data_IF_953559750426
#
_entry.id   IF_953559750426
#
_cell.length_a   1.000
_cell.length_b   1.000
_cell.length_c   1.000
_cell.angle_alpha   90.00
_cell.angle_beta   90.00
_cell.angle_gamma   90.00
#
_symmetry.space_group_name_H-M   'P 1'
#
loop_
_entity.id
_entity.type
_entity.pdbx_description
1 polymer ?
#
# COMPACT_ATOMS: atom_id res chain seq x y z
N UNK A 1 -7.81 -21.58 -1.97
CA UNK A 1 -6.41 -21.48 -2.93
C UNK A 1 -5.62 -21.64 -2.06
N UNK A 2 -4.98 -22.20 -2.04
CA UNK A 2 -3.82 -22.05 -1.43
C UNK A 2 -2.50 -21.17 -1.77
N UNK A 3 -1.89 -20.81 -0.84
CA UNK A 3 -0.98 -19.12 -0.89
C UNK A 3 0.00 -19.72 -2.12
N UNK A 4 0.51 -20.65 -2.25
CA UNK A 4 1.31 -21.40 -3.10
C UNK A 4 0.76 -21.07 -4.58
N UNK A 5 -0.48 -21.29 -4.46
CA UNK A 5 -1.31 -21.56 -5.97
C UNK A 5 -1.60 -19.98 -6.75
N UNK A 6 -2.05 -19.05 -6.10
CA UNK A 6 -1.99 -17.85 -6.20
C UNK A 6 -1.11 -17.22 -6.44
N UNK A 7 -0.23 -17.42 -5.83
CA UNK A 7 1.87 -17.02 -5.95
C UNK A 7 1.80 -17.18 -7.36
N UNK A 8 1.47 -18.79 -7.92
CA UNK A 8 1.86 -18.80 -9.45
C UNK A 8 1.06 -18.29 -10.58
N UNK A 9 -0.22 -18.07 -9.69
CA UNK A 9 -0.98 -16.98 -10.79
C UNK A 9 -1.13 -15.59 -10.76
N UNK A 10 -0.49 -14.99 -9.97
CA UNK A 10 0.31 -13.62 -10.15
C UNK A 10 1.66 -13.33 -10.98
N UNK A 11 2.54 -14.36 -10.76
CA UNK A 11 3.75 -14.70 -11.26
C UNK A 11 3.05 -14.57 -13.23
N UNK A 12 2.67 -15.52 -13.70
CA UNK A 12 2.47 -15.96 -14.56
C UNK A 12 1.43 -14.84 -15.23
N UNK A 13 0.33 -14.68 -14.87
CA UNK A 13 -0.71 -13.78 -15.29
C UNK A 13 -1.17 -12.52 -15.23
N UNK A 14 -0.24 -11.73 -13.70
CA UNK A 14 -0.65 -10.41 -13.12
C UNK A 14 -0.99 -10.75 -12.13
N UNK A 15 -1.69 -8.85 -11.43
CA UNK A 15 -2.43 -9.18 -10.33
C UNK A 15 -3.89 -8.89 -10.19
N UNK A 16 -4.51 -8.87 -11.63
CA UNK A 16 -5.49 -9.09 -12.40
C UNK A 16 -6.58 -10.59 -12.17
N UNK A 17 -5.49 -11.38 -12.02
CA UNK A 17 -5.74 -12.59 -11.72
C UNK A 17 -5.39 -13.33 -10.44
N UNK A 18 -4.49 -12.60 -9.78
CA UNK A 18 -3.95 -13.21 -8.57
C UNK A 18 -3.34 -11.95 -7.97
N UNK A 19 -4.19 -11.93 -6.69
CA UNK A 19 -3.74 -10.76 -5.97
C UNK A 19 -4.14 -11.05 -4.25
N UNK A 20 -3.07 -10.88 -3.58
CA UNK A 20 -3.50 -11.20 -2.28
C UNK A 20 -2.62 -10.80 -1.42
N UNK A 21 -2.42 -10.82 0.23
CA UNK A 21 -1.33 -10.02 0.82
C UNK A 21 -1.11 -10.50 1.36
N UNK A 22 0.51 -9.77 1.37
CA UNK A 22 2.15 -10.41 1.64
C UNK A 22 2.54 -9.66 3.17
N UNK A 23 3.31 -10.47 3.88
CA UNK A 23 3.81 -10.35 4.96
C UNK A 23 3.05 -9.09 5.77
N UNK A 24 4.49 -8.45 6.52
CA UNK A 24 3.44 -8.12 8.22
C UNK A 24 2.86 -7.12 7.75
N UNK A 25 3.06 -6.40 7.09
CA UNK A 25 1.81 -5.00 6.57
C UNK A 25 0.86 -5.13 5.57
N UNK A 26 0.47 -6.36 4.88
CA UNK A 26 -0.83 -7.25 4.50
C UNK A 26 -0.92 -6.85 3.05
N UNK A 27 0.58 -6.33 2.43
CA UNK A 27 0.84 -5.33 0.92
C UNK A 27 -0.04 -6.97 -0.21
N UNK A 28 -0.52 -5.88 -1.14
CA UNK A 28 -0.86 -6.31 -2.38
C UNK A 28 0.18 -6.26 -3.16
N UNK A 29 0.06 -7.18 -4.26
CA UNK A 29 1.17 -7.45 -5.27
C UNK A 29 0.19 -5.95 -6.35
N UNK A 30 -1.23 -5.91 -6.86
CA UNK A 30 -1.29 -4.91 -7.21
C UNK A 30 -1.51 -3.05 -6.92
N UNK A 31 -1.29 -3.41 -5.24
CA UNK A 31 -0.76 -2.44 -4.72
C UNK A 31 0.11 -1.82 -4.64
N UNK A 32 1.63 -2.59 -5.09
CA UNK A 32 2.80 -2.00 -5.52
C UNK A 32 2.73 -1.73 -6.85
N UNK A 33 2.64 -2.74 -7.92
CA UNK A 33 1.83 -2.46 -9.10
C UNK A 33 1.57 -1.10 -9.41
N UNK A 34 0.60 -0.30 -8.72
CA UNK A 34 0.15 0.85 -8.73
C UNK A 34 0.63 1.78 -8.21
N UNK A 35 1.39 1.64 -7.19
CA UNK A 35 2.67 2.58 -6.38
C UNK A 35 3.91 3.19 -7.30
N UNK A 36 3.77 1.40 -8.14
CA UNK A 36 5.11 2.00 -9.24
C UNK A 36 4.53 2.89 -10.15
N UNK A 37 3.02 3.07 -11.17
CA UNK A 37 2.70 4.41 -11.74
C UNK A 37 2.61 5.45 -11.72
N UNK A 38 2.65 5.56 -10.29
CA UNK A 38 2.11 6.93 -9.60
C UNK A 38 3.75 7.32 -9.67
N UNK A 39 4.91 6.83 -8.52
CA UNK A 39 6.00 7.24 -8.39
C UNK A 39 6.76 7.45 -9.77
N UNK A 40 6.57 7.10 -10.54
CA UNK A 40 7.42 7.45 -12.69
C UNK A 40 6.63 8.71 -12.97
N UNK A 41 5.29 9.34 -12.20
CA UNK A 41 5.00 10.18 -12.62
C UNK A 41 5.58 11.83 -12.35
N UNK A 42 6.44 11.39 -11.44
CA UNK A 42 7.48 12.40 -10.89
C UNK A 42 9.10 11.86 -11.17
N UNK A 43 9.46 12.98 -12.12
CA UNK A 43 10.60 12.49 -12.14
C UNK A 43 12.22 12.25 -10.83
N UNK A 44 11.85 13.01 -9.30
CA UNK A 44 12.38 12.91 -8.63
C UNK A 44 11.97 11.41 -7.66
N UNK A 45 10.98 11.09 -7.60
CA UNK A 45 10.72 9.76 -6.64
C UNK A 45 11.51 8.63 -7.60
N UNK A 46 10.99 9.05 -9.25
CA UNK A 46 11.45 7.89 -10.12
C UNK A 46 13.09 7.65 -9.79
N UNK A 47 13.93 8.84 -9.70
CA UNK A 47 15.36 8.41 -9.15
C UNK A 47 15.10 7.96 -8.16
N UNK A 48 14.69 8.53 -7.15
CA UNK A 48 14.88 7.71 -5.84
C UNK A 48 14.83 6.48 -5.39
N UNK A 49 14.13 6.12 -6.13
CA UNK A 49 13.34 4.53 -6.07
C UNK A 49 13.63 3.53 -7.35
N UNK A 50 14.17 3.88 -8.31
CA UNK A 50 14.66 2.96 -9.52
C UNK A 50 14.56 1.74 -9.43
N UNK A 51 15.56 1.57 -8.21
CA UNK A 51 15.58 0.08 -8.14
C UNK A 51 14.53 -1.03 -7.69
N UNK A 52 13.36 -0.39 -7.36
CA UNK A 52 11.66 -1.09 -6.99
C UNK A 52 11.42 -0.42 -8.47
N UNK A 53 11.42 -0.44 -9.97
CA UNK A 53 10.44 0.09 -10.72
C UNK A 53 11.14 -0.54 -11.78
N UNK A 54 9.60 -1.11 -12.71
CA UNK A 54 10.19 -2.24 -13.11
C UNK A 54 9.44 -1.38 -15.08
N UNK A 55 9.64 -1.55 -15.68
CA UNK A 55 9.40 -0.91 -17.35
C UNK A 55 8.30 -1.90 -17.58
N UNK A 56 8.07 -2.84 -17.87
CA UNK A 56 7.34 -4.28 -18.18
C UNK A 56 6.44 -4.24 -16.58
N UNK A 57 5.41 -5.01 -16.67
CA UNK A 57 4.97 -6.14 -16.09
C UNK A 57 4.66 -7.14 -16.43
N UNK A 58 6.25 -7.94 -16.69
CA UNK A 58 6.34 -9.38 -17.20
C UNK A 58 6.69 -10.15 -15.70
N UNK A 59 6.61 -11.39 -16.08
CA UNK A 59 7.37 -12.54 -15.12
C UNK A 59 7.90 -12.07 -13.82
N UNK A 60 9.70 -11.88 -14.53
CA UNK A 60 10.60 -11.46 -13.99
C UNK A 60 10.19 -10.02 -13.12
N UNK A 61 9.51 -9.36 -13.65
CA UNK A 61 9.18 -8.16 -12.69
C UNK A 61 8.84 -8.38 -11.57
N UNK A 62 7.15 -9.64 -11.92
CA UNK A 62 6.29 -9.94 -11.01
C UNK A 62 7.46 -10.56 -9.82
N UNK A 63 8.49 -11.30 -10.23
CA UNK A 63 9.25 -12.17 -9.31
C UNK A 63 9.80 -11.43 -8.57
N UNK A 64 10.63 -10.45 -8.88
CA UNK A 64 11.25 -9.57 -7.82
C UNK A 64 10.19 -8.40 -6.58
N UNK A 65 9.37 -8.22 -7.39
CA UNK A 65 8.32 -7.51 -6.49
C UNK A 65 7.95 -8.68 -5.50
N UNK A 66 6.87 -9.79 -5.39
CA UNK A 66 7.22 -10.55 -5.03
C UNK A 66 8.04 -10.83 -3.80
N UNK A 67 9.47 -10.99 -3.93
CA UNK A 67 10.52 -11.15 -3.49
C UNK A 67 10.83 -10.08 -2.65
N UNK A 68 10.64 -9.11 -2.82
CA UNK A 68 10.53 -7.62 -1.99
C UNK A 68 9.23 -7.87 -1.04
N UNK A 69 8.14 -8.08 -1.64
CA UNK A 69 7.14 -8.32 -0.69
C UNK A 69 7.01 -8.96 0.62
N UNK A 70 7.72 -10.24 0.08
CA UNK A 70 7.82 -11.40 1.57
C UNK A 70 9.15 -11.12 2.21
N UNK A 71 9.88 -9.84 1.90
CA UNK A 71 10.96 -9.46 3.10
C UNK A 71 10.09 -8.03 3.69
N UNK A 72 10.58 -8.46 4.72
CA UNK A 72 10.45 -7.16 5.49
C UNK A 72 11.07 -5.68 5.32
N UNK A 73 12.18 -5.72 4.54
CA UNK A 73 12.82 -4.48 4.29
C UNK A 73 12.23 -4.03 3.07
N UNK A 74 12.05 -4.76 2.21
CA UNK A 74 11.16 -4.75 0.76
C UNK A 74 9.51 -3.60 0.87
N UNK A 75 9.25 -4.73 2.15
CA UNK A 75 7.97 -4.08 2.66
C UNK A 75 8.24 -2.78 3.16
N UNK A 76 9.12 -2.23 3.87
CA UNK A 76 9.50 -0.73 4.40
C UNK A 76 9.92 -0.09 3.28
N UNK A 77 10.63 -0.31 1.93
CA UNK A 77 10.64 0.51 0.69
C UNK A 77 9.50 0.79 0.31
N UNK A 78 8.40 -0.07 -0.17
CA UNK A 78 7.09 0.46 -0.69
C UNK A 78 6.70 0.83 0.56
N UNK A 79 6.67 0.96 1.55
CA UNK A 79 6.04 1.92 2.69
C UNK A 79 6.36 3.37 2.17
N UNK A 80 7.62 3.18 2.18
CA UNK A 80 7.87 4.37 2.29
C UNK A 80 7.56 5.15 0.60
N UNK A 81 8.00 4.57 -0.34
CA UNK A 81 7.34 5.17 -1.67
C UNK A 81 5.92 5.62 -1.16
N UNK A 82 5.01 4.81 -0.66
CA UNK A 82 3.89 5.18 -0.52
C UNK A 82 3.41 6.91 0.13
N UNK A 83 4.78 6.95 1.64
CA UNK A 83 4.19 7.99 2.04
C UNK A 83 4.91 8.93 1.19
N UNK A 84 6.10 8.56 -0.07
CA UNK A 84 6.58 9.73 -0.61
C UNK A 84 5.55 10.12 -2.06
N UNK A 85 4.75 9.48 -2.15
CA UNK A 85 4.21 9.66 -3.35
C UNK A 85 2.30 10.33 -2.69
N UNK A 86 2.32 10.14 -1.32
CA UNK A 86 0.93 10.93 -0.79
C UNK A 86 1.28 12.23 -0.63
N UNK A 87 2.85 12.30 -0.07
CA UNK A 87 3.78 13.64 -0.11
C UNK A 87 3.35 14.36 -1.36
N UNK A 88 3.21 14.46 -2.34
CA UNK A 88 3.33 14.80 -3.37
C UNK A 88 1.67 15.11 -3.91
N UNK A 89 0.82 15.14 -3.19
CA UNK A 89 -0.30 15.60 -2.79
C UNK A 89 -0.66 17.20 -2.66
N UNK A 90 0.49 17.25 -1.77
CA UNK A 90 0.24 18.90 -1.42
C UNK A 90 -1.17 18.79 -0.02
N UNK A 91 -1.69 18.28 0.30
CA UNK A 91 -2.65 18.03 1.38
C UNK A 91 -2.37 18.66 2.18
N UNK A 92 -3.38 19.66 2.57
CA UNK A 92 -3.15 20.27 3.96
C UNK A 92 -4.04 19.67 5.29
N UNK A 93 -3.27 19.61 6.18
CA UNK A 93 -3.30 18.98 7.44
C UNK A 93 -3.45 19.70 8.92
N UNK A 94 -4.59 19.65 9.81
CA UNK A 94 -4.34 20.43 10.70
C UNK A 94 -3.50 19.84 11.52
N UNK A 95 -3.10 18.56 11.79
CA UNK A 95 -2.08 17.89 12.64
C UNK A 95 -1.37 16.81 12.24
N UNK A 96 -0.68 16.50 13.04
CA UNK A 96 0.31 14.65 12.81
C UNK A 96 -0.71 13.62 12.71
N UNK A 97 -1.73 14.02 13.14
CA UNK A 97 -2.95 13.12 13.82
C UNK A 97 -4.06 12.76 12.40
N UNK A 98 -4.13 13.83 12.07
CA UNK A 98 -5.27 13.75 10.96
C UNK A 98 -4.18 13.66 9.88
N UNK A 99 -3.32 13.39 9.74
CA UNK A 99 -2.31 13.26 8.35
C UNK A 99 -1.95 11.72 8.87
N UNK A 100 -1.66 11.09 10.05
CA UNK A 100 -1.63 9.56 10.05
C UNK A 100 -2.79 9.16 9.47
N UNK A 101 -4.09 9.16 10.35
CA UNK A 101 -5.53 9.16 10.01
C UNK A 101 -5.67 9.04 8.58
N UNK A 102 -5.80 10.06 7.88
CA UNK A 102 -5.41 10.00 6.11
C UNK A 102 -4.56 8.88 5.23
N UNK A 103 -3.00 8.84 6.28
CA UNK A 103 -2.55 8.02 5.89
C UNK A 103 -2.55 6.53 5.22
N UNK A 104 -3.40 6.07 6.67
CA UNK A 104 -3.58 4.92 7.11
C UNK A 104 -4.73 4.08 6.61
N UNK A 105 -6.13 5.44 6.31
CA UNK A 105 -6.83 5.16 5.41
C UNK A 105 -6.57 4.80 4.40
N UNK A 106 -5.98 5.64 3.76
CA UNK A 106 -5.31 6.05 2.05
C UNK A 106 -4.76 4.33 2.00
N UNK A 107 -3.80 3.94 3.02
CA UNK A 107 -3.40 2.90 2.84
C UNK A 107 -4.47 1.51 2.69
N UNK A 108 -5.24 1.48 3.07
CA UNK A 108 -6.39 0.47 3.34
C UNK A 108 -7.20 0.70 2.23
N UNK A 109 -7.98 1.80 2.10
CA UNK A 109 -9.10 2.19 1.07
C UNK A 109 -8.58 2.50 -0.17
N UNK A 110 -7.16 2.55 -1.08
CA UNK A 110 -6.65 2.79 -2.14
C UNK A 110 -6.23 4.47 -1.67
N UNK A 111 -4.25 4.32 -2.15
CA UNK A 111 -4.37 5.77 -2.13
C UNK A 111 -4.12 6.76 -3.52
N UNK A 112 -5.03 6.00 -4.29
CA UNK A 112 -5.23 6.75 -5.61
C UNK A 112 -6.74 7.24 -5.46
N UNK A 113 -6.76 7.20 -4.43
CA UNK A 113 -8.56 7.65 -4.80
C UNK A 113 -8.64 9.50 -4.14
N UNK A 114 -9.55 9.90 -4.49
CA UNK A 114 -9.73 11.66 -4.37
C UNK A 114 -9.60 11.74 -2.92
N UNK A 115 -9.04 12.98 -2.40
CA UNK A 115 -9.13 13.39 -1.16
C UNK A 115 -10.03 13.13 0.04
N UNK A 116 -11.47 13.63 -1.32
CA UNK A 116 -12.69 13.72 -0.15
C UNK A 116 -12.96 12.47 0.06
N UNK A 117 -12.73 11.24 -0.89
CA UNK A 117 -13.14 9.68 -0.81
C UNK A 117 -12.58 9.29 -0.11
N UNK A 118 -11.38 9.50 0.17
CA UNK A 118 -10.18 8.83 1.51
C UNK A 118 -10.62 9.52 3.11
N UNK A 119 -11.43 11.01 2.89
CA UNK A 119 -11.31 11.65 4.42
C UNK A 119 -12.92 10.76 4.58
N UNK A 120 -13.94 10.42 3.16
CA UNK A 120 -15.06 10.23 3.42
C UNK A 120 -14.98 8.53 4.53
N UNK A 121 -14.11 8.02 4.57
CA UNK A 121 -13.45 6.64 4.88
C UNK A 121 -13.58 6.89 6.18
N UNK A 122 -12.73 7.73 6.75
CA UNK A 122 -12.91 7.81 8.15
C UNK A 122 -13.67 7.44 8.82
N UNK A 123 -13.40 6.84 10.06
CA UNK A 123 -14.55 6.09 11.09
C UNK A 123 -15.44 5.04 10.87
N UNK A 124 -15.04 4.49 9.45
CA UNK A 124 -15.53 3.11 9.11
C UNK A 124 -15.40 2.26 9.28
N UNK A 125 -16.44 0.97 10.03
CA UNK A 125 -15.72 -0.07 10.86
C UNK A 125 -15.70 -1.26 9.48
N UNK A 126 -14.30 -1.04 8.85
CA UNK A 126 -13.69 -2.08 7.37
C UNK A 126 -13.09 -3.14 8.41
N UNK A 127 -12.24 -3.11 9.17
CA UNK A 127 -11.14 -3.81 8.68
C UNK A 127 -11.32 -4.67 10.23
N UNK A 128 -10.73 -6.27 10.31
CA UNK A 128 -10.74 -7.10 9.10
C UNK A 128 -11.73 -7.48 8.39
N UNK A 129 -11.85 -7.24 6.82
CA UNK A 129 -12.80 -7.25 5.93
C UNK A 129 -13.54 -8.66 6.09
N UNK A 130 -12.86 -10.28 6.47
CA UNK A 130 -13.40 -11.38 6.85
C UNK A 130 -13.53 -11.65 8.47
N UNK A 131 -13.88 -11.08 9.48
CA UNK A 131 -14.01 -10.90 10.93
C UNK A 131 -15.54 -10.32 11.16
N UNK A 132 -16.18 -10.95 11.93
CA UNK A 132 -17.77 -10.53 12.02
C UNK A 132 -17.20 -8.95 13.13
N UNK A 133 -16.07 -8.81 14.04
CA UNK A 133 -16.03 -8.05 14.64
C UNK A 133 -15.01 -7.48 13.57
N UNK A 134 -15.53 -5.87 13.34
CA UNK A 134 -14.78 -4.78 12.78
C UNK A 134 -14.28 -3.47 13.35
N UNK A 135 -13.20 -2.97 12.76
CA UNK A 135 -12.54 -1.90 13.46
C UNK A 135 -12.35 -1.02 12.15
N UNK A 136 -12.18 0.47 12.56
CA UNK A 136 -11.41 1.63 12.10
C UNK A 136 -9.85 1.66 11.85
N UNK A 137 -9.34 1.25 10.76
CA UNK A 137 -8.13 0.86 10.32
C UNK A 137 -7.63 2.47 11.00
N UNK A 138 -8.03 3.64 10.52
CA UNK A 138 -7.33 4.87 11.03
C UNK A 138 -6.96 5.27 12.72
N UNK A 139 -8.11 4.68 13.37
CA UNK A 139 -8.69 4.89 14.88
C UNK A 139 -7.18 3.49 15.03
N UNK A 140 -6.93 2.54 15.09
CA UNK A 140 -6.15 1.47 15.56
C UNK A 140 -4.60 2.16 14.94
N UNK A 141 -4.35 3.07 13.94
CA UNK A 141 -2.98 3.67 13.70
C UNK A 141 -2.87 4.78 15.09
N UNK A 142 -4.00 5.65 15.12
CA UNK A 142 -3.98 6.74 16.66
C UNK A 142 -3.07 5.70 17.54
N UNK A 143 -3.89 4.90 17.95
CA UNK A 143 -3.67 4.17 19.42
C UNK A 143 -2.49 3.53 19.55
N UNK A 144 -2.33 2.66 18.08
CA UNK A 144 -0.62 2.57 18.04
C UNK A 144 0.37 3.79 18.42
N UNK A 145 -0.11 4.74 17.50
CA UNK A 145 0.95 6.25 17.67
C UNK A 145 1.14 6.48 18.87
N UNK A 146 0.11 6.81 20.04
CA UNK A 146 0.53 7.05 21.28
C UNK A 146 0.88 6.52 21.91
N UNK A 147 0.34 4.99 21.93
CA UNK A 147 1.08 4.34 22.50
C UNK A 147 2.61 3.93 22.55
N UNK A 148 3.46 4.53 21.31
CA UNK A 148 4.76 4.76 21.40
C UNK A 148 5.40 6.13 21.47
N UNK A 149 4.58 7.28 21.83
CA UNK A 149 5.15 8.52 22.12
C UNK A 149 5.54 8.50 23.64
#
# INVERSE_FOLDING_TARGET
MELNAIKLVYLQLGSDYGDFSVGQFQMKPSFVERLEIEVKKHSKLKRSYAAYLYEHNNRNARSKRLESLESVQGQFHYLDMFCAVLAKREIDFANEEEKLKFYATAYNTGFYKSEEVIRSEFGKLRFPAVSKKKYNYSQIALEFFEAIK
#
